data_IF_429480932489
#
_entry.id   IF_429480932489
#
_cell.length_a   1.000
_cell.length_b   1.000
_cell.length_c   1.000
_cell.angle_alpha   90.00
_cell.angle_beta   90.00
_cell.angle_gamma   90.00
#
_symmetry.space_group_name_H-M   'P 1'
#
loop_
_entity.id
_entity.type
_entity.pdbx_description
1 polymer ?
#
# COMPACT_ATOMS: atom_id res chain seq x y z
N UNK A 1 19.02 -14.57 7.19
CA UNK A 1 18.16 -14.20 8.04
C UNK A 1 16.65 -14.30 7.12
N UNK A 2 15.61 -14.63 7.74
CA UNK A 2 14.14 -15.65 6.84
C UNK A 2 13.33 -14.21 7.75
N UNK A 3 12.95 -13.23 6.99
CA UNK A 3 12.35 -12.63 8.04
C UNK A 3 10.90 -13.13 7.92
N UNK A 4 10.13 -13.00 8.76
CA UNK A 4 9.02 -13.52 9.43
C UNK A 4 8.03 -12.38 7.99
N UNK A 5 6.92 -13.34 7.75
CA UNK A 5 5.85 -12.53 6.78
C UNK A 5 5.24 -10.97 7.37
N UNK A 6 5.17 -10.95 9.07
CA UNK A 6 5.19 -9.47 9.23
C UNK A 6 6.02 -8.16 8.90
N UNK A 7 7.40 -8.95 8.97
CA UNK A 7 8.38 -7.98 8.52
C UNK A 7 8.64 -7.72 7.19
N UNK A 8 7.89 -8.53 6.76
CA UNK A 8 7.44 -8.52 5.01
C UNK A 8 6.57 -7.32 4.53
N UNK A 9 5.47 -7.37 5.19
CA UNK A 9 4.44 -6.42 5.42
C UNK A 9 5.01 -5.31 5.77
N UNK A 10 5.82 -5.24 6.84
CA UNK A 10 6.28 -3.81 7.23
C UNK A 10 7.32 -3.05 6.38
N UNK A 11 8.38 -3.83 5.64
CA UNK A 11 8.92 -3.36 4.53
C UNK A 11 8.37 -2.79 3.35
N UNK A 12 7.48 -3.81 2.96
CA UNK A 12 5.90 -3.02 1.87
C UNK A 12 5.50 -1.66 2.29
N UNK A 13 5.33 -1.53 3.71
CA UNK A 13 4.65 -0.09 3.74
C UNK A 13 5.08 0.95 3.67
N UNK A 14 6.61 0.52 3.85
CA UNK A 14 7.04 1.96 4.23
C UNK A 14 7.69 2.64 3.18
N UNK A 15 8.06 1.51 2.13
CA UNK A 15 8.22 2.16 0.45
C UNK A 15 6.95 2.30 -0.28
N UNK A 16 5.36 1.91 0.10
CA UNK A 16 4.69 2.42 -0.25
C UNK A 16 4.51 4.03 0.04
N UNK A 17 4.02 3.91 1.29
CA UNK A 17 3.90 5.10 1.81
C UNK A 17 4.19 6.51 1.28
N UNK A 18 5.82 6.18 1.21
CA UNK A 18 6.67 7.45 0.42
C UNK A 18 6.38 7.88 -1.13
N UNK A 19 5.90 6.44 -1.89
CA UNK A 19 5.66 6.84 -3.11
C UNK A 19 4.60 7.68 -3.38
N UNK A 20 2.86 7.30 -2.31
CA UNK A 20 2.01 7.69 -2.69
C UNK A 20 1.91 9.41 -2.21
N UNK A 21 3.08 9.68 -1.14
CA UNK A 21 3.28 11.16 -0.50
C UNK A 21 3.67 11.75 -1.37
N UNK A 22 4.67 11.16 -2.44
CA UNK A 22 5.64 11.68 -3.55
C UNK A 22 4.29 11.94 -4.64
N UNK A 23 3.52 11.04 -4.82
CA UNK A 23 2.48 11.22 -6.10
C UNK A 23 1.32 10.22 -5.62
N UNK A 24 0.25 10.90 -4.90
CA UNK A 24 -0.87 10.77 -4.56
C UNK A 24 -2.17 10.11 -5.58
N UNK A 25 -2.37 8.97 -5.34
CA UNK A 25 -3.31 8.54 -6.15
C UNK A 25 -4.55 9.50 -6.72
N UNK A 26 -4.57 9.39 -7.65
CA UNK A 26 -6.01 9.68 -9.02
C UNK A 26 -6.87 8.80 -9.53
N UNK A 27 -8.42 8.94 -9.37
CA UNK A 27 -9.16 8.18 -9.71
C UNK A 27 -8.88 7.48 -11.07
N UNK A 28 -8.77 6.01 -10.93
CA UNK A 28 -9.15 5.58 -12.01
C UNK A 28 -7.68 5.15 -12.88
N UNK A 29 -6.46 6.35 -11.72
CA UNK A 29 -5.49 6.00 -12.86
C UNK A 29 -4.44 4.66 -12.65
N UNK A 30 -3.36 4.67 -13.36
CA UNK A 30 -3.04 3.25 -13.48
C UNK A 30 -1.52 3.50 -13.33
N UNK A 31 -0.12 3.25 -12.54
CA UNK A 31 1.17 3.76 -12.39
C UNK A 31 1.44 2.41 -12.55
N UNK A 32 2.98 2.57 -13.17
CA UNK A 32 3.81 1.20 -13.55
C UNK A 32 5.09 1.89 -12.94
N UNK A 33 5.15 1.16 -11.49
CA UNK A 33 6.15 1.67 -10.75
C UNK A 33 8.04 0.59 -10.74
N UNK A 34 8.60 0.85 -11.54
CA UNK A 34 9.75 0.37 -11.76
C UNK A 34 10.51 -0.49 -10.11
N UNK A 35 11.23 -1.54 -9.84
CA UNK A 35 11.11 -2.18 -8.35
C UNK A 35 12.25 -3.14 -8.89
N UNK A 36 13.34 -2.20 -7.95
CA UNK A 36 14.79 -3.26 -7.94
C UNK A 36 14.87 -4.47 -7.13
N UNK A 37 15.06 -5.84 -7.08
CA UNK A 37 15.28 -6.44 -6.14
C UNK A 37 16.85 -6.82 -5.90
N UNK A 38 17.66 -6.50 -4.77
CA UNK A 38 18.96 -6.14 -4.26
C UNK A 38 19.54 -7.63 -4.59
N UNK A 39 18.54 -8.50 -4.19
CA UNK A 39 19.05 -10.23 -3.74
C UNK A 39 19.24 -10.82 -4.37
N UNK A 40 18.12 -11.05 -6.09
CA UNK A 40 18.33 -11.48 -7.33
C UNK A 40 19.10 -10.27 -8.44
N UNK A 41 19.81 -9.07 -7.78
CA UNK A 41 19.77 -7.73 -8.61
C UNK A 41 18.90 -8.02 -10.00
N UNK A 42 17.86 -8.01 -9.81
CA UNK A 42 16.95 -7.83 -10.89
C UNK A 42 15.95 -6.86 -10.81
N UNK A 43 15.59 -6.18 -12.14
CA UNK A 43 14.21 -5.20 -11.89
C UNK A 43 13.09 -5.76 -13.11
N UNK A 44 11.91 -5.09 -11.78
CA UNK A 44 10.74 -5.58 -12.38
C UNK A 44 9.81 -4.11 -12.86
N UNK A 45 8.95 -4.63 -13.46
CA UNK A 45 7.71 -3.58 -12.93
C UNK A 45 6.67 -4.06 -12.61
N UNK A 46 6.09 -3.21 -11.64
CA UNK A 46 5.12 -3.78 -10.45
C UNK A 46 3.72 -2.45 -11.10
N UNK A 47 2.56 -2.63 -11.27
CA UNK A 47 1.14 -2.10 -12.00
C UNK A 47 0.60 -2.15 -10.74
N UNK A 48 0.33 -0.51 -10.65
CA UNK A 48 -0.69 0.00 -9.62
C UNK A 48 -2.30 0.08 -10.08
N UNK A 49 -2.76 -0.26 -10.35
CA UNK A 49 -4.52 0.41 -10.70
C UNK A 49 -5.24 1.10 -9.51
N UNK A 50 -5.67 2.50 -9.60
CA UNK A 50 -6.56 3.16 -8.59
C UNK A 50 -8.06 3.07 -8.77
N UNK A 51 -9.01 2.57 -7.97
CA UNK A 51 -10.55 2.65 -8.28
C UNK A 51 -10.95 4.12 -8.80
N UNK A 52 -11.87 3.99 -9.19
CA UNK A 52 -12.58 5.17 -9.94
C UNK A 52 -13.25 5.79 -9.32
N UNK A 53 -13.81 5.50 -7.79
CA UNK A 53 -14.24 6.07 -6.67
C UNK A 53 -13.09 6.00 -5.45
N UNK A 54 -13.51 6.62 -4.46
CA UNK A 54 -13.11 6.65 -3.01
C UNK A 54 -14.27 5.85 -2.40
N UNK A 55 -13.35 4.90 -0.94
CA UNK A 55 -14.94 4.42 -0.07
C UNK A 55 -14.58 4.60 1.00
N UNK A 56 -15.49 4.68 1.97
CA UNK A 56 -15.29 5.04 3.04
C UNK A 56 -14.81 3.42 3.83
N UNK A 57 -13.43 3.50 4.50
CA UNK A 57 -13.31 2.72 5.20
C UNK A 57 -13.13 3.10 6.96
N UNK A 58 -13.11 2.23 7.85
CA UNK A 58 -12.57 2.49 9.32
C UNK A 58 -11.14 1.44 9.62
N UNK A 59 -10.40 2.03 10.16
CA UNK A 59 -9.30 1.88 10.74
C UNK A 59 -7.89 2.57 11.54
N UNK A 60 -8.08 1.76 12.26
CA UNK A 60 -7.50 2.28 13.83
C UNK A 60 -8.24 3.36 14.54
N UNK A 61 -9.43 2.55 14.60
CA UNK A 61 -10.93 3.46 15.28
C UNK A 61 -11.11 5.00 14.49
N UNK A 62 -10.68 5.60 13.61
CA UNK A 62 -11.12 6.16 12.83
C UNK A 62 -11.46 6.13 11.49
N UNK A 63 -12.35 6.62 10.39
CA UNK A 63 -12.81 6.66 9.56
C UNK A 63 -12.13 7.79 8.41
N UNK A 64 -11.94 6.85 7.17
CA UNK A 64 -10.84 7.58 6.17
C UNK A 64 -11.81 7.33 4.99
N UNK A 65 -11.76 8.50 4.18
CA UNK A 65 -11.99 8.10 2.47
C UNK A 65 -11.02 8.14 1.76
N UNK A 66 -11.05 7.00 1.18
CA UNK A 66 -9.71 6.00 0.28
C UNK A 66 -10.15 5.91 -0.44
N UNK A 67 -9.06 5.80 -1.75
CA UNK A 67 -8.76 5.30 -3.08
C UNK A 67 -8.02 3.72 -2.56
N UNK A 68 -8.93 2.64 -3.69
CA UNK A 68 -8.19 1.19 -3.42
C UNK A 68 -7.59 1.35 -4.53
N UNK A 69 -5.92 0.94 -4.10
CA UNK A 69 -5.28 0.60 -5.06
C UNK A 69 -4.54 -0.63 -5.00
N UNK A 70 -5.05 -1.59 -6.20
CA UNK A 70 -4.56 -2.45 -6.36
C UNK A 70 -3.41 -3.34 -7.41
N UNK A 71 -2.60 -3.92 -6.61
CA UNK A 71 -0.80 -4.09 -7.01
C UNK A 71 -0.50 -5.70 -7.20
N UNK A 72 -1.32 -6.45 -8.68
CA UNK A 72 -1.59 -7.44 -8.82
C UNK A 72 -0.68 -8.55 -8.59
N UNK A 73 1.05 -7.89 -9.08
CA UNK A 73 1.64 -8.75 -8.90
C UNK A 73 2.52 -9.02 -7.35
N UNK A 74 1.84 -8.14 -6.81
CA UNK A 74 1.97 -8.57 -4.49
C UNK A 74 0.81 -8.86 -4.16
N UNK A 75 0.12 -9.43 -4.73
CA UNK A 75 -0.99 -10.15 -4.35
C UNK A 75 -1.76 -9.05 -3.38
N UNK A 76 -1.14 -7.46 -3.65
CA UNK A 76 -1.74 -6.42 -2.54
C UNK A 76 -2.82 -5.27 -3.19
N UNK A 77 -3.58 -5.43 -1.70
CA UNK A 77 -4.46 -4.53 -2.06
C UNK A 77 -3.87 -2.73 -1.12
N UNK A 78 -3.83 -1.44 -1.50
CA UNK A 78 -3.53 -0.42 -0.55
C UNK A 78 -4.73 0.42 -0.48
N UNK A 79 -4.32 0.81 0.67
CA UNK A 79 -6.24 2.10 1.16
C UNK A 79 -5.12 2.91 1.27
N UNK A 80 -5.31 4.29 0.34
CA UNK A 80 -4.69 5.39 0.54
C UNK A 80 -5.55 5.98 0.08
N UNK A 81 -5.47 7.67 0.83
CA UNK A 81 -6.05 8.48 1.11
C UNK A 81 -6.25 9.62 -0.78
N UNK A 82 -6.73 10.62 -0.85
CA UNK A 82 -6.85 11.71 -2.06
C UNK A 82 -5.48 12.57 -1.69
N UNK A 83 -4.52 12.62 -0.46
CA UNK A 83 -3.59 13.19 -0.09
C UNK A 83 -2.24 12.47 0.23
N UNK A 84 -2.20 11.08 0.00
CA UNK A 84 -1.55 10.19 -0.74
C UNK A 84 -1.00 9.02 0.98
N UNK A 85 -1.84 9.47 1.99
CA UNK A 85 -1.79 8.71 3.27
C UNK A 85 -1.86 7.39 2.96
N UNK A 86 -0.85 6.35 3.26
CA UNK A 86 -1.18 5.16 3.46
C UNK A 86 -2.32 4.81 4.58
N UNK A 87 -3.57 4.26 4.35
CA UNK A 87 -3.84 4.08 5.63
C UNK A 87 -4.22 2.08 5.78
N UNK A 88 -4.12 1.53 5.06
CA UNK A 88 -4.34 -0.05 5.02
C UNK A 88 -3.35 -0.45 4.38
N UNK A 89 -2.79 -1.54 4.38
CA UNK A 89 -2.46 -2.95 3.38
C UNK A 89 -3.17 -4.15 3.80
N UNK A 90 -3.51 -4.76 2.54
CA UNK A 90 -4.19 -5.90 2.86
C UNK A 90 -3.01 -7.02 1.50
N UNK A 91 -2.61 -8.12 2.20
CA UNK A 91 -1.93 -9.00 1.37
C UNK A 91 -3.11 -9.69 1.47
N UNK A 92 -3.75 -10.23 0.06
CA UNK A 92 -4.82 -11.37 -0.61
C UNK A 92 -4.50 -12.72 -0.49
N UNK A 93 -3.23 -13.10 -0.73
CA UNK A 93 -2.93 -14.52 -1.04
C UNK A 93 -2.64 -14.93 0.69
N UNK A 94 -2.18 -14.21 2.04
CA UNK A 94 -1.50 -14.49 2.90
C UNK A 94 -2.60 -14.08 4.29
N UNK A 95 -4.01 -13.61 3.48
CA UNK A 95 -5.24 -13.10 3.70
C UNK A 95 -4.42 -12.33 5.59
N UNK A 96 -3.68 -11.35 5.24
CA UNK A 96 -2.86 -10.51 5.88
C UNK A 96 -3.52 -9.20 6.12
N UNK A 97 -3.83 -8.17 6.83
CA UNK A 97 -4.34 -6.99 7.28
C UNK A 97 -3.63 -5.88 7.93
N UNK A 98 -3.17 -4.79 7.64
CA UNK A 98 -2.07 -4.37 8.39
C UNK A 98 -2.82 -2.80 8.38
N UNK A 99 -3.27 -2.24 9.46
CA UNK A 99 -3.36 -1.33 9.43
C UNK A 99 -2.46 -0.02 9.58
N UNK A 100 -2.44 1.01 9.63
CA UNK A 100 -1.39 2.01 9.89
C UNK A 100 -2.08 3.10 10.39
N UNK A 101 -1.73 3.05 11.88
CA UNK A 101 -2.79 3.65 12.88
C UNK A 101 -1.88 4.87 13.39
N UNK A 102 -2.51 6.30 13.49
CA UNK A 102 -1.73 7.45 14.03
C UNK A 102 -1.11 7.10 15.36
N UNK A 103 0.11 7.52 15.10
CA UNK A 103 0.44 7.33 16.97
C UNK A 103 0.10 8.03 18.02
N UNK A 104 -0.42 7.27 18.69
CA UNK A 104 -0.75 8.24 19.95
C UNK A 104 0.32 8.37 20.79
N UNK A 105 0.33 9.73 20.75
CA UNK A 105 1.69 10.31 21.59
C UNK A 105 0.93 10.24 22.95
N UNK A 106 1.08 9.37 24.05
CA UNK A 106 0.92 9.87 25.47
C UNK A 106 1.37 10.85 25.94
#
# INVERSE_FOLDING_TARGET
>A
MILSDLEIAWAEIGWWDLMYQAGPPQAGASYNVPVFYADSFQTATVTISVSTAQKEITAGGKTYSVFTCTVPQLKSIHYVTSEGQLVRVENTEKNIIADLVEAVTP
#
